data_IF_990646909492
#
_entry.id   IF_990646909492
#
_cell.length_a   1.000
_cell.length_b   1.000
_cell.length_c   1.000
_cell.angle_alpha   90.00
_cell.angle_beta   90.00
_cell.angle_gamma   90.00
#
_symmetry.space_group_name_H-M   'P 1'
#
loop_
_entity.id
_entity.type
_entity.pdbx_description
1 polymer ?
#
# COMPACT_ATOMS: atom_id res chain seq x y z
N UNK A 1 24.13 11.17 -5.70
CA UNK A 1 23.32 11.78 -5.66
C UNK A 1 22.30 11.03 -5.64
N UNK A 2 21.42 10.79 -5.14
CA UNK A 2 19.96 10.02 -5.08
C UNK A 2 19.37 9.72 -3.70
N UNK A 3 18.76 10.68 -2.92
CA UNK A 3 18.20 10.23 -1.43
C UNK A 3 16.55 9.52 -1.80
N UNK A 4 16.27 8.48 -1.39
CA UNK A 4 14.63 7.70 -1.48
C UNK A 4 13.97 8.85 -0.47
N UNK A 5 13.13 9.34 -1.33
CA UNK A 5 11.95 10.45 -0.62
C UNK A 5 11.24 9.61 0.05
N UNK A 6 10.41 8.26 -0.41
CA UNK A 6 9.43 7.83 0.04
C UNK A 6 9.39 6.51 -0.55
N UNK A 7 8.62 5.33 0.56
CA UNK A 7 8.24 4.04 0.19
C UNK A 7 6.96 4.21 -0.03
N UNK A 8 6.78 3.39 -0.80
CA UNK A 8 5.22 3.11 -1.50
C UNK A 8 4.95 1.07 -1.48
N UNK A 9 3.70 0.77 -1.20
CA UNK A 9 3.56 -0.76 -1.19
C UNK A 9 2.22 -0.62 -1.50
N UNK A 10 1.46 -1.93 -1.69
CA UNK A 10 0.30 -2.39 -1.69
C UNK A 10 0.01 -3.51 -0.37
N UNK A 11 -1.18 -3.01 0.43
CA UNK A 11 -1.74 -3.27 0.93
C UNK A 11 -3.23 -3.91 0.89
N UNK A 12 -3.41 -5.43 1.43
CA UNK A 12 -4.66 -6.05 1.71
C UNK A 12 -5.70 -5.03 2.43
N UNK A 13 -7.32 -5.36 2.36
CA UNK A 13 -8.17 -4.71 3.26
C UNK A 13 -7.83 -5.22 4.45
N UNK A 14 -6.89 -6.24 4.96
CA UNK A 14 -6.85 -6.88 6.23
C UNK A 14 -5.06 -6.05 6.81
N UNK A 15 -4.65 -6.00 5.40
CA UNK A 15 -3.30 -5.23 5.74
C UNK A 15 -3.37 -4.10 6.29
N UNK A 16 -4.03 -3.27 5.69
CA UNK A 16 -4.14 -1.93 5.79
C UNK A 16 -4.26 -0.89 7.39
N UNK A 17 -4.74 -1.39 8.26
CA UNK A 17 -5.13 -0.94 9.14
C UNK A 17 -3.56 -1.44 9.93
N UNK A 18 -3.16 -2.06 9.89
CA UNK A 18 -1.69 -2.66 10.60
C UNK A 18 -0.47 -1.16 9.38
N UNK A 19 -0.75 -1.37 8.33
CA UNK A 19 0.21 0.05 7.85
C UNK A 19 -0.21 1.27 7.89
N UNK A 20 -1.33 1.64 8.35
CA UNK A 20 -1.38 2.50 8.80
C UNK A 20 -1.07 3.21 10.51
N UNK A 21 -1.63 1.99 11.12
CA UNK A 21 -0.42 2.43 12.64
C UNK A 21 0.97 2.42 12.60
N UNK A 22 1.69 2.43 11.10
CA UNK A 22 3.03 1.88 11.23
C UNK A 22 3.31 3.39 10.85
N UNK A 23 2.03 3.76 10.43
CA UNK A 23 2.65 5.56 9.93
C UNK A 23 2.32 5.36 7.93
N UNK A 24 1.91 4.46 7.70
CA UNK A 24 1.78 4.73 6.42
C UNK A 24 0.65 5.33 5.61
N UNK A 25 0.32 6.41 4.94
CA UNK A 25 -0.30 6.75 3.74
C UNK A 25 -1.40 6.04 2.99
N UNK A 26 -2.77 5.69 3.48
CA UNK A 26 -3.92 4.96 2.08
C UNK A 26 -3.39 6.09 0.99
N UNK A 27 -3.72 6.14 -0.38
CA UNK A 27 -3.84 6.39 -1.37
C UNK A 27 -4.90 5.41 -2.17
N UNK A 28 -4.46 4.99 -3.53
CA UNK A 28 -5.51 4.45 -4.50
C UNK A 28 -5.96 2.98 -4.49
N UNK A 29 -6.82 2.84 -4.18
CA UNK A 29 -7.43 1.46 -4.35
C UNK A 29 -8.09 0.63 -5.65
N UNK A 30 -6.95 -0.44 -5.62
CA UNK A 30 -7.40 -1.46 -7.16
C UNK A 30 -7.64 -2.26 -6.62
N UNK A 31 -8.20 -3.03 -7.90
CA UNK A 31 -8.38 -4.63 -7.50
C UNK A 31 -7.40 -5.47 -8.09
N UNK A 32 -6.46 -6.34 -7.87
CA UNK A 32 -5.84 -7.47 -8.01
C UNK A 32 -6.51 -8.77 -8.42
N UNK A 33 -6.50 -8.83 -10.10
CA UNK A 33 -7.28 -10.42 -10.62
C UNK A 33 -5.97 -11.39 -11.10
N UNK A 34 -4.48 -10.73 -10.72
CA UNK A 34 -3.77 -11.19 -11.33
C UNK A 34 -3.59 -13.12 -10.70
N UNK A 35 -4.10 -13.39 -9.31
CA UNK A 35 -4.20 -14.50 -8.89
C UNK A 35 -5.73 -15.56 -8.85
N UNK A 36 -6.15 -15.24 -10.01
CA UNK A 36 -7.56 -15.84 -9.90
C UNK A 36 -8.85 -15.51 -9.10
N UNK A 37 -8.52 -14.53 -8.34
CA UNK A 37 -9.64 -14.44 -7.64
C UNK A 37 -9.40 -12.38 -7.39
N UNK A 38 -9.97 -11.87 -7.89
CA UNK A 38 -10.18 -10.05 -7.34
C UNK A 38 -9.59 -10.24 -6.18
N UNK A 39 -8.33 -9.38 -5.81
CA UNK A 39 -8.31 -9.14 -3.97
C UNK A 39 -8.05 -7.49 -4.03
N UNK A 40 -8.83 -7.00 -3.43
CA UNK A 40 -8.75 -5.71 -2.94
C UNK A 40 -7.89 -5.24 -2.54
N UNK A 41 -7.20 -4.81 -3.12
CA UNK A 41 -5.68 -3.51 -2.51
C UNK A 41 -5.61 -2.47 -2.86
N UNK A 42 -4.63 -1.32 -1.09
CA UNK A 42 -5.29 0.14 -1.04
C UNK A 42 -3.62 0.35 -1.27
N UNK A 43 -3.00 0.75 -2.70
CA UNK A 43 -1.43 1.83 -2.58
C UNK A 43 -1.15 2.49 -1.63
N UNK A 44 -0.13 2.21 -0.73
CA UNK A 44 -0.01 3.18 0.26
C UNK A 44 1.59 3.67 0.21
N UNK A 45 1.92 4.79 1.17
CA UNK A 45 3.34 5.78 0.59
C UNK A 45 3.35 5.87 2.45
N UNK A 46 4.60 6.12 2.64
CA UNK A 46 5.75 7.09 3.61
C UNK A 46 6.71 7.43 3.49
N UNK A 47 6.54 8.40 3.86
CA UNK A 47 8.00 9.98 3.22
C UNK A 47 9.13 9.02 4.40
N UNK A 48 10.46 8.78 3.76
CA UNK A 48 11.41 8.63 4.94
C UNK A 48 12.55 9.73 4.85
#
# INVERSE_FOLDING_TARGET
EGSFRRVELGATMAGEPLYRACGYQPGKRIFDDTGGAPVPIVMMWKTI
#
